data_IF_012578453331
#
_entry.id   IF_012578453331
#
_cell.length_a   1.000
_cell.length_b   1.000
_cell.length_c   1.000
_cell.angle_alpha   90.00
_cell.angle_beta   90.00
_cell.angle_gamma   90.00
#
_symmetry.space_group_name_H-M   'P 1'
#
loop_
_entity.id
_entity.type
_entity.pdbx_description
1 polymer ?
#
# COMPACT_ATOMS: atom_id res chain seq x y z
N UNK A 1 -12.56 38.48 50.72
CA UNK A 1 -12.29 39.51 49.36
C UNK A 1 -11.43 39.05 48.90
N UNK A 2 -11.93 38.49 47.12
CA UNK A 2 -11.06 37.24 46.39
C UNK A 2 -9.89 38.63 45.87
N UNK A 3 -8.66 38.51 46.40
CA UNK A 3 -7.46 39.15 45.71
C UNK A 3 -7.29 38.32 43.90
N UNK A 4 -6.65 39.42 43.67
CA UNK A 4 -6.29 39.33 42.11
C UNK A 4 -5.35 38.27 41.80
N UNK A 5 -4.10 38.26 43.17
CA UNK A 5 -3.67 37.16 43.34
C UNK A 5 -4.10 35.52 42.71
N UNK A 6 -5.14 35.71 44.14
CA UNK A 6 -5.94 34.42 44.16
C UNK A 6 -6.77 33.60 42.59
N UNK A 7 -6.97 34.94 41.63
CA UNK A 7 -7.96 34.85 40.84
C UNK A 7 -6.78 34.47 39.86
N UNK A 8 -5.23 34.81 39.39
CA UNK A 8 -4.47 34.71 38.65
C UNK A 8 -4.00 33.05 39.17
N UNK A 9 -4.03 32.76 40.43
CA UNK A 9 -3.71 31.09 40.63
C UNK A 9 -4.93 30.14 40.21
N UNK A 10 -5.86 30.75 40.22
CA UNK A 10 -7.20 29.51 40.04
C UNK A 10 -7.05 29.57 38.92
N UNK A 11 -6.67 31.14 37.82
CA UNK A 11 -6.69 30.41 36.62
C UNK A 11 -5.18 29.49 35.68
N UNK A 12 -4.29 30.04 36.81
CA UNK A 12 -3.17 29.30 36.08
C UNK A 12 -3.23 27.37 36.42
N UNK A 13 -4.12 27.56 37.44
CA UNK A 13 -4.43 25.87 38.01
C UNK A 13 -5.17 25.57 36.98
N UNK A 14 -6.64 26.13 36.35
CA UNK A 14 -7.68 25.46 35.80
C UNK A 14 -7.25 25.13 34.39
N UNK A 15 -6.33 26.32 33.57
CA UNK A 15 -5.93 26.07 32.41
C UNK A 15 -4.49 25.37 32.02
N UNK A 16 -3.36 25.72 33.38
CA UNK A 16 -2.29 24.88 32.98
C UNK A 16 -2.31 23.98 33.07
N UNK A 17 -3.23 22.88 33.51
CA UNK A 17 -3.51 21.39 33.34
C UNK A 17 -3.76 21.18 31.90
N UNK A 18 -4.99 21.91 31.55
CA UNK A 18 -5.77 21.55 29.99
C UNK A 18 -4.60 21.49 29.47
N UNK A 19 -3.21 22.63 29.18
CA UNK A 19 -2.38 22.66 28.66
C UNK A 19 -1.51 21.45 28.55
N UNK A 20 -1.19 20.87 29.61
CA UNK A 20 -0.10 19.98 29.73
C UNK A 20 -1.08 18.62 29.15
N UNK A 21 -2.21 18.18 29.27
CA UNK A 21 -3.38 17.43 28.90
C UNK A 21 -3.01 17.18 27.34
N UNK A 22 -4.02 18.62 26.88
CA UNK A 22 -3.24 18.99 25.22
C UNK A 22 -1.98 18.13 24.75
N UNK A 23 -1.23 18.85 24.89
CA UNK A 23 0.10 18.26 25.22
C UNK A 23 0.27 16.61 24.98
N UNK A 24 -0.16 16.39 25.72
CA UNK A 24 -0.20 14.79 26.03
C UNK A 24 -0.75 13.92 25.21
N UNK A 25 -2.22 14.55 24.75
CA UNK A 25 -3.64 13.72 24.39
C UNK A 25 -2.62 13.96 22.40
N UNK A 26 -2.07 15.37 22.19
CA UNK A 26 -1.33 15.37 20.71
C UNK A 26 -0.19 14.12 20.62
N UNK A 27 0.86 14.11 21.36
CA UNK A 27 1.59 13.04 21.70
C UNK A 27 1.19 11.86 21.17
N UNK A 28 0.51 11.68 22.23
CA UNK A 28 -0.74 9.89 22.49
C UNK A 28 -1.22 9.87 21.31
N UNK A 29 -1.98 10.96 20.36
CA UNK A 29 -2.28 10.63 18.58
C UNK A 29 -1.32 10.60 17.74
N UNK A 30 -0.36 11.13 18.20
CA UNK A 30 1.02 10.61 16.86
C UNK A 30 1.36 9.16 16.96
N UNK A 31 1.72 8.97 18.62
CA UNK A 31 2.65 7.52 18.63
C UNK A 31 1.37 6.24 18.05
N UNK A 32 0.00 6.31 18.05
CA UNK A 32 -1.06 5.54 17.97
C UNK A 32 -1.08 5.84 16.53
N UNK A 33 -0.79 6.76 15.58
CA UNK A 33 -0.95 7.02 14.63
C UNK A 33 -0.01 5.84 12.96
N UNK A 34 0.09 4.40 13.73
CA UNK A 34 0.80 3.73 12.36
C UNK A 34 -0.44 3.51 11.54
N UNK A 35 0.48 3.49 10.58
CA UNK A 35 -0.50 3.22 9.10
C UNK A 35 -1.22 2.00 9.46
N UNK A 36 -2.04 1.75 8.92
CA UNK A 36 -3.36 0.44 9.18
C UNK A 36 -3.21 -0.34 7.45
N UNK A 37 -2.83 -1.69 7.80
CA UNK A 37 -2.92 -2.31 6.45
C UNK A 37 -4.40 -1.71 5.52
N UNK A 38 -4.20 -2.06 3.86
CA UNK A 38 -4.74 -1.32 2.89
C UNK A 38 -5.62 0.14 3.43
N UNK A 39 -4.97 0.76 4.49
CA UNK A 39 -5.17 2.19 3.97
C UNK A 39 -3.96 2.74 3.05
N UNK A 40 -4.56 4.28 2.03
CA UNK A 40 -3.92 4.18 0.73
C UNK A 40 -2.84 5.28 1.62
N UNK A 41 -1.58 5.58 1.39
CA UNK A 41 -0.30 6.13 1.91
C UNK A 41 -0.70 7.56 1.94
N UNK A 42 -1.63 7.93 0.86
CA UNK A 42 -2.16 9.85 1.05
C UNK A 42 -2.54 9.99 2.27
N UNK A 43 -3.87 8.86 2.66
CA UNK A 43 -4.12 9.29 3.59
C UNK A 43 -3.93 8.76 4.64
N UNK A 44 -3.11 7.76 5.07
CA UNK A 44 -1.97 8.08 6.39
C UNK A 44 -1.09 9.37 6.40
N UNK A 45 -0.58 10.03 4.91
CA UNK A 45 0.20 10.61 4.99
C UNK A 45 -0.44 12.19 5.42
N UNK A 46 -1.67 12.33 5.37
CA UNK A 46 -2.49 13.92 5.80
C UNK A 46 -2.92 13.82 7.27
N UNK A 47 -3.25 12.65 8.03
CA UNK A 47 -3.17 11.86 8.88
C UNK A 47 -2.04 12.64 9.92
N UNK A 48 -0.99 11.75 9.41
CA UNK A 48 0.47 12.22 10.16
C UNK A 48 0.62 13.56 9.98
N UNK A 49 0.83 14.17 9.43
CA UNK A 49 1.10 15.49 9.08
C UNK A 49 -0.11 16.40 9.76
N UNK A 50 -0.97 16.33 10.32
CA UNK A 50 -1.85 16.39 10.96
C UNK A 50 -1.57 16.64 12.63
N UNK A 51 -1.09 15.78 12.93
CA UNK A 51 -0.96 15.28 14.32
C UNK A 51 0.34 16.15 14.68
N UNK A 52 1.35 16.13 13.65
CA UNK A 52 2.64 16.73 13.10
C UNK A 52 2.36 18.82 14.15
N UNK A 53 1.83 18.77 12.78
CA UNK A 53 1.15 20.31 12.93
C UNK A 53 0.46 20.81 13.99
N UNK A 54 -0.04 19.62 14.83
CA UNK A 54 -0.68 19.60 16.08
C UNK A 54 0.09 19.63 17.31
N UNK A 55 1.45 18.84 17.13
CA UNK A 55 2.11 19.02 18.67
C UNK A 55 2.89 20.25 18.22
N UNK A 56 3.19 20.87 17.02
CA UNK A 56 3.98 22.32 16.63
C UNK A 56 2.97 23.38 17.41
N UNK A 57 1.65 23.53 17.52
CA UNK A 57 0.72 24.07 18.04
C UNK A 57 0.67 24.02 19.45
N UNK A 58 0.97 22.83 20.03
CA UNK A 58 1.02 22.64 21.25
C UNK A 58 2.69 23.07 21.96
N UNK A 59 3.40 23.56 21.49
CA UNK A 59 4.61 23.86 21.37
C UNK A 59 5.62 23.20 21.44
N UNK A 60 5.67 22.34 20.40
CA UNK A 60 6.61 21.24 20.24
C UNK A 60 7.35 21.69 19.00
N UNK A 61 9.13 21.25 18.88
CA UNK A 61 10.02 21.90 18.40
C UNK A 61 10.45 21.11 17.79
N UNK A 62 10.03 20.64 16.20
CA UNK A 62 10.56 19.34 15.80
C UNK A 62 10.88 19.65 14.28
N UNK A 63 12.28 19.62 13.81
CA UNK A 63 12.89 19.99 12.82
C UNK A 63 12.46 19.14 11.71
N UNK A 64 12.73 19.63 10.19
CA UNK A 64 11.94 18.98 9.06
C UNK A 64 12.67 17.38 9.40
N UNK A 65 13.82 17.22 9.17
CA UNK A 65 14.60 16.02 8.85
C UNK A 65 13.77 15.06 10.49
N UNK A 66 13.74 15.50 11.70
CA UNK A 66 13.16 14.47 12.30
C UNK A 66 11.32 14.47 12.14
N UNK A 67 10.71 15.19 11.68
CA UNK A 67 9.68 14.94 11.35
C UNK A 67 9.46 13.93 10.43
N UNK A 68 10.04 14.06 9.44
CA UNK A 68 10.38 12.47 8.41
C UNK A 68 10.77 11.68 8.90
N UNK A 69 11.71 11.42 10.00
CA UNK A 69 11.63 10.09 10.58
C UNK A 69 10.58 9.86 11.30
N UNK A 70 9.85 10.50 11.94
CA UNK A 70 9.29 10.23 12.60
C UNK A 70 7.89 9.54 11.59
N UNK A 71 7.34 10.63 10.23
CA UNK A 71 6.56 9.72 9.54
C UNK A 71 7.07 8.51 8.77
N UNK A 72 8.31 8.23 8.77
CA UNK A 72 8.83 6.69 8.81
C UNK A 72 8.86 5.91 9.52
N UNK A 73 8.67 6.19 10.63
CA UNK A 73 8.52 4.74 11.67
C UNK A 73 6.68 4.47 11.67
N UNK A 74 6.22 5.19 11.48
CA UNK A 74 4.70 5.14 10.92
C UNK A 74 4.12 4.27 10.43
N UNK A 75 5.24 3.95 8.87
CA UNK A 75 4.72 3.37 8.10
C UNK A 75 5.20 1.44 8.87
N UNK A 76 3.89 0.77 7.71
CA UNK A 76 4.15 -0.93 7.91
C UNK A 76 5.25 -1.53 7.09
N UNK A 77 5.97 -2.50 7.58
CA UNK A 77 7.23 -3.27 7.34
C UNK A 77 7.05 -3.33 5.95
N UNK A 78 6.26 -3.23 5.08
CA UNK A 78 5.91 -3.57 3.48
C UNK A 78 6.66 -1.56 3.10
N UNK A 79 6.78 -1.25 3.33
CA UNK A 79 7.75 -0.34 3.28
C UNK A 79 9.43 -0.33 3.79
N UNK A 80 9.62 -1.72 4.12
CA UNK A 80 11.12 -1.44 4.74
C UNK A 80 12.14 -1.63 3.71
N UNK A 81 11.98 -1.57 2.56
CA UNK A 81 12.40 -1.11 1.42
C UNK A 81 13.24 -0.34 1.19
N UNK A 82 11.85 0.64 1.03
CA UNK A 82 11.78 1.91 1.25
C UNK A 82 12.70 3.06 2.06
N UNK A 83 12.39 2.59 3.26
CA UNK A 83 13.15 2.89 5.05
C UNK A 83 14.91 2.97 4.66
N UNK A 84 14.97 1.67 4.30
CA UNK A 84 16.44 1.17 3.83
C UNK A 84 17.07 1.62 2.92
N UNK A 85 16.59 2.31 1.47
CA UNK A 85 16.86 2.93 0.91
C UNK A 85 17.13 4.45 0.86
N UNK A 86 15.80 5.24 1.68
CA UNK A 86 16.27 6.33 2.27
C UNK A 86 17.07 6.59 3.18
N UNK A 87 17.48 5.93 4.22
CA UNK A 87 18.82 5.81 5.11
C UNK A 87 19.74 5.37 4.52
N UNK A 88 20.19 4.66 3.43
CA UNK A 88 21.16 3.99 3.08
C UNK A 88 22.01 5.22 1.95
N UNK A 89 20.99 5.54 1.03
CA UNK A 89 21.28 6.52 0.54
C UNK A 89 21.57 8.21 0.64
N UNK A 90 21.18 8.45 1.99
CA UNK A 90 21.25 9.77 2.84
C UNK A 90 20.39 10.62 2.17
N UNK A 91 18.91 10.08 1.86
CA UNK A 91 17.92 11.26 1.24
C UNK A 91 17.66 11.86 1.86
N UNK A 92 17.12 13.59 1.55
CA UNK A 92 16.99 14.23 2.14
C UNK A 92 15.60 14.96 1.63
N UNK A 93 14.28 14.03 1.70
CA UNK A 93 12.85 14.65 1.73
C UNK A 93 12.20 15.80 2.43
N UNK A 94 11.49 16.45 1.84
CA UNK A 94 10.61 17.31 2.53
C UNK A 94 9.34 16.67 2.65
N UNK A 95 8.41 16.41 3.33
CA UNK A 95 7.01 15.60 3.61
C UNK A 95 6.44 15.82 1.86
N UNK A 96 5.92 16.71 1.49
CA UNK A 96 5.30 16.73 0.33
C UNK A 96 6.17 16.09 -0.79
N UNK A 97 7.33 16.06 -0.76
CA UNK A 97 8.29 14.94 -1.87
C UNK A 97 8.29 13.28 -0.77
N UNK A 98 8.26 13.44 0.41
CA UNK A 98 8.33 12.23 0.66
C UNK A 98 7.05 11.38 0.32
N UNK A 99 5.79 12.32 0.44
CA UNK A 99 4.09 11.74 0.00
C UNK A 99 4.32 11.03 -1.70
N UNK A 100 4.72 11.99 -2.19
CA UNK A 100 4.71 11.23 -3.52
C UNK A 100 5.49 10.17 -4.19
N UNK A 101 6.99 9.93 -2.92
CA UNK A 101 7.79 8.99 -3.37
C UNK A 101 7.27 7.62 -2.83
N UNK A 102 6.42 7.91 -1.30
CA UNK A 102 5.64 6.88 -0.73
C UNK A 102 4.26 6.32 -1.40
N UNK A 103 4.09 7.23 -2.44
CA UNK A 103 2.82 6.60 -3.27
C UNK A 103 3.48 6.10 -4.11
N UNK A 104 4.36 6.26 -4.83
CA UNK A 104 5.10 5.56 -6.19
C UNK A 104 5.15 4.18 -5.58
N UNK A 105 6.15 4.35 -4.01
CA UNK A 105 6.57 2.71 -4.34
C UNK A 105 4.87 1.87 -3.95
N UNK A 106 3.99 2.68 -2.98
CA UNK A 106 2.64 1.79 -2.54
C UNK A 106 2.21 1.24 -4.37
N UNK A 107 2.16 2.09 -5.28
CA UNK A 107 1.84 1.74 -6.96
C UNK A 107 2.67 0.26 -7.15
N UNK A 108 4.32 0.57 -6.64
CA UNK A 108 5.02 -1.10 -7.17
C UNK A 108 4.82 -2.20 -6.42
N UNK A 109 4.54 -1.73 -4.87
CA UNK A 109 3.85 -3.10 -3.90
C UNK A 109 2.92 -3.87 -4.67
N UNK A 110 1.62 -3.16 -5.21
CA UNK A 110 0.43 -3.21 -5.76
C UNK A 110 0.90 -3.92 -6.76
N UNK A 111 1.56 -3.31 -8.10
CA UNK A 111 1.56 -4.10 -9.45
C UNK A 111 2.75 -5.28 -9.01
N UNK A 112 4.08 -5.41 -7.95
CA UNK A 112 4.19 -6.48 -7.63
C UNK A 112 3.64 -7.35 -7.16
N UNK A 113 2.15 -7.53 -6.47
CA UNK A 113 1.40 -8.24 -6.18
C UNK A 113 0.06 -8.88 -6.88
N UNK A 114 0.19 -8.27 -8.24
CA UNK A 114 -0.62 -8.79 -9.15
C UNK A 114 0.47 -9.70 -9.83
N UNK A 115 2.17 -9.32 -10.29
CA UNK A 115 2.81 -10.14 -11.21
C UNK A 115 3.01 -11.37 -10.47
N UNK A 116 3.22 -11.35 -8.75
CA UNK A 116 3.13 -12.68 -8.06
C UNK A 116 1.80 -13.96 -8.38
N UNK A 117 0.26 -13.12 -8.33
CA UNK A 117 -0.67 -13.72 -8.25
C UNK A 117 -1.00 -14.56 -9.79
N UNK A 118 -0.22 -14.09 -10.52
CA UNK A 118 -0.51 -14.68 -12.51
C UNK A 118 0.19 -15.77 -12.25
N UNK A 119 0.47 -16.34 -11.64
CA UNK A 119 1.20 -17.62 -11.61
C UNK A 119 0.54 -18.98 -11.97
N UNK A 120 0.83 -19.47 -13.06
CA UNK A 120 -0.17 -20.86 -13.75
C UNK A 120 -1.25 -21.04 -13.97
N UNK A 121 -1.80 -20.20 -15.32
CA UNK A 121 -2.75 -21.73 -16.09
C UNK A 121 -1.97 -22.08 -16.89
N UNK A 122 -0.79 -21.88 -17.38
CA UNK A 122 -0.57 -22.97 -18.51
C UNK A 122 -0.64 -24.12 -18.85
N UNK A 123 -1.74 -24.39 -19.21
CA UNK A 123 -2.11 -25.63 -19.68
C UNK A 123 -0.69 -26.38 -20.40
N UNK A 124 0.14 -27.09 -19.73
CA UNK A 124 1.17 -27.80 -20.44
C UNK A 124 0.51 -29.40 -20.94
N UNK A 125 0.07 -29.07 -22.61
CA UNK A 125 -0.47 -30.18 -23.81
C UNK A 125 1.32 -31.45 -22.74
N UNK A 126 1.14 -32.58 -22.40
CA UNK A 126 2.69 -33.34 -22.44
C UNK A 126 2.87 -33.64 -23.84
N UNK A 127 3.65 -33.05 -24.26
CA UNK A 127 4.47 -33.90 -25.92
C UNK A 127 5.58 -34.79 -25.34
N UNK A 128 4.97 -36.04 -24.95
CA UNK A 128 6.62 -36.80 -25.12
C UNK A 128 6.72 -38.05 -26.15
N UNK A 129 7.95 -37.62 -26.58
CA UNK A 129 7.83 -38.83 -27.91
C UNK A 129 8.87 -40.32 -26.95
N UNK A 130 8.12 -41.37 -27.66
CA UNK A 130 9.07 -42.37 -28.22
C UNK A 130 9.17 -43.59 -26.84
N UNK A 131 8.16 -44.67 -27.47
CA UNK A 131 8.20 -45.70 -27.19
C UNK A 131 8.33 -47.12 -28.31
N UNK A 132 8.77 -47.92 -29.07
CA UNK A 132 8.00 -49.01 -29.98
C UNK A 132 7.62 -50.07 -29.41
N UNK A 133 6.91 -50.84 -30.49
CA UNK A 133 6.11 -52.23 -30.72
C UNK A 133 5.18 -52.06 -30.40
N UNK A 134 3.88 -52.69 -31.53
CA UNK A 134 4.23 -54.15 -32.16
C UNK A 134 2.90 -54.28 -33.17
N UNK A 135 3.47 -54.40 -34.08
CA UNK A 135 2.01 -54.89 -35.74
C UNK A 135 0.84 -55.71 -35.25
N UNK A 136 -0.49 -55.71 -35.75
CA UNK A 136 -1.25 -56.71 -35.64
C UNK A 136 -2.28 -55.96 -37.51
N UNK A 137 -2.69 -56.34 -37.68
CA UNK A 137 -2.90 -56.48 -39.81
C UNK A 137 -4.33 -56.45 -40.02
N UNK A 138 -4.53 -55.38 -41.39
CA UNK A 138 -5.64 -55.99 -42.25
C UNK A 138 -6.99 -55.14 -41.28
N UNK A 139 -7.63 -54.56 -42.15
CA UNK A 139 -8.51 -54.67 -43.47
C UNK A 139 -9.36 -53.57 -44.19
N UNK A 140 -9.22 -53.48 -45.67
CA UNK A 140 -9.68 -52.53 -46.39
C UNK A 140 -11.18 -52.14 -46.23
N UNK A 141 -11.48 -51.05 -46.56
CA UNK A 141 -11.98 -50.31 -47.49
C UNK A 141 -13.17 -49.17 -47.91
N UNK A 142 -12.30 -48.37 -48.74
CA UNK A 142 -13.14 -46.68 -49.37
C UNK A 142 -14.81 -47.47 -49.94
N UNK A 143 -15.65 -46.79 -50.15
CA UNK A 143 -15.77 -46.61 -51.05
C UNK A 143 -16.17 -44.72 -51.61
N UNK A 144 -15.66 -43.87 -52.29
CA UNK A 144 -15.99 -42.54 -52.73
C UNK A 144 -17.11 -43.16 -53.89
N UNK A 145 -18.23 -42.45 -54.11
CA UNK A 145 -19.44 -41.55 -55.15
C UNK A 145 -19.81 -40.32 -54.69
N UNK A 146 -19.75 -39.39 -55.49
CA UNK A 146 -20.44 -38.78 -56.83
C UNK A 146 -22.15 -39.23 -56.62
N UNK A 147 -21.90 -37.66 -57.39
CA UNK A 147 -23.51 -37.13 -58.04
C UNK A 147 -24.17 -37.01 -57.32
N UNK A 148 -25.15 -35.78 -57.35
CA UNK A 148 -25.69 -34.59 -58.26
C UNK A 148 -26.81 -34.07 -57.84
N UNK A 149 -26.72 -32.40 -58.31
CA UNK A 149 -27.85 -31.70 -57.96
C UNK A 149 -29.50 -32.33 -58.09
N UNK A 150 -30.31 -32.01 -57.38
CA UNK A 150 -31.16 -31.22 -57.51
C UNK A 150 -32.14 -30.48 -56.97
N UNK A 151 -32.98 -29.32 -57.61
CA UNK A 151 -33.34 -28.01 -57.32
C UNK A 151 -34.91 -28.58 -57.12
N UNK A 152 -35.34 -27.34 -55.85
CA UNK A 152 -36.49 -27.19 -55.96
C UNK A 152 -37.01 -26.00 -54.92
N UNK A 153 -37.55 -24.64 -56.19
CA UNK A 153 -37.81 -23.68 -55.63
C UNK A 153 -39.48 -23.92 -55.30
N UNK A 154 -40.35 -22.79 -54.17
CA UNK A 154 -41.34 -22.14 -54.12
C UNK A 154 -41.99 -23.00 -53.00
N UNK A 155 -42.15 -21.87 -51.97
CA UNK A 155 -43.35 -21.13 -52.38
C UNK A 155 -43.14 -19.69 -51.00
#
# INVERSE_FOLDING_TARGET
MLTAADMIYSIAEMFGSQGRQAKQAAVRNFMNGRMKSGTPVRDHMLLIISHLNKMELMGAEIDGETQVDMILETLPEMFDNFKLNYSMNKLNYSPPELMKELQTAETLLLKGKRRNGEVNLAEAKPSTSGAKKQKKNRNKKKPEGKLERARTLQR
#
